data_IF_053310714978
#
_entry.id   IF_053310714978
#
_cell.length_a   1.000
_cell.length_b   1.000
_cell.length_c   1.000
_cell.angle_alpha   90.00
_cell.angle_beta   90.00
_cell.angle_gamma   90.00
#
_symmetry.space_group_name_H-M   'P 1'
#
loop_
_entity.id
_entity.type
_entity.pdbx_description
1 polymer ?
#
# COMPACT_ATOMS: atom_id res chain seq x y z
N UNK A 1 -29.96 7.78 -8.73
CA UNK A 1 -29.42 8.86 -7.52
C UNK A 1 -28.20 8.50 -7.72
N UNK A 2 -27.49 9.82 -7.96
CA UNK A 2 -26.00 9.24 -9.00
C UNK A 2 -25.03 9.92 -7.34
N UNK A 3 -24.56 8.96 -7.41
CA UNK A 3 -23.42 8.58 -5.96
C UNK A 3 -21.78 9.52 -6.92
N UNK A 4 -21.52 10.57 -5.61
CA UNK A 4 -20.24 11.04 -6.32
C UNK A 4 -19.62 10.27 -5.55
N UNK A 5 -18.45 10.26 -6.15
CA UNK A 5 -17.44 9.40 -5.81
C UNK A 5 -15.80 10.34 -5.44
N UNK A 6 -15.97 10.80 -4.22
CA UNK A 6 -14.77 11.59 -3.90
C UNK A 6 -13.99 10.51 -3.65
N UNK A 7 -12.67 10.74 -4.54
CA UNK A 7 -11.67 10.10 -4.57
C UNK A 7 -10.59 10.73 -4.00
N UNK A 8 -10.37 10.03 -2.52
CA UNK A 8 -9.19 10.43 -1.84
C UNK A 8 -7.19 9.77 -2.28
N UNK A 9 -6.87 10.33 -2.98
CA UNK A 9 -5.92 10.22 -3.45
C UNK A 9 -4.06 10.49 -2.92
N UNK A 10 -3.52 10.03 -1.71
CA UNK A 10 -2.23 10.64 -1.53
C UNK A 10 -1.42 10.15 -1.84
N UNK A 11 -0.14 10.76 -2.77
CA UNK A 11 0.63 10.33 -3.16
C UNK A 11 1.82 11.32 -2.68
N UNK A 12 3.04 10.22 -2.63
CA UNK A 12 4.39 10.66 -2.29
C UNK A 12 5.39 9.65 -1.29
N UNK A 13 6.79 10.05 -1.54
CA UNK A 13 7.68 9.22 -0.86
C UNK A 13 7.46 9.49 0.67
N UNK A 14 6.86 8.25 1.32
CA UNK A 14 7.08 8.16 2.50
C UNK A 14 7.77 7.21 3.13
N UNK A 15 8.90 6.87 2.19
CA UNK A 15 10.19 6.19 2.38
C UNK A 15 9.23 5.11 3.56
N UNK A 16 7.99 4.54 3.48
CA UNK A 16 7.38 3.76 4.61
C UNK A 16 7.17 2.02 3.83
N UNK A 17 8.09 1.10 4.40
CA UNK A 17 8.03 0.35 4.31
C UNK A 17 6.73 -1.07 4.56
N UNK A 18 5.37 -0.54 4.24
CA UNK A 18 4.56 -1.72 4.70
C UNK A 18 4.62 -3.53 4.20
N UNK A 19 4.38 -3.74 5.15
CA UNK A 19 4.18 -5.42 5.21
C UNK A 19 2.62 -6.25 5.79
N UNK A 20 2.63 -7.49 5.87
CA UNK A 20 1.02 -7.33 6.08
C UNK A 20 1.46 -7.55 7.49
N UNK A 21 0.32 -6.91 8.29
CA UNK A 21 0.14 -7.06 10.11
C UNK A 21 -0.23 -8.75 10.18
N UNK A 22 -1.15 -9.19 9.19
CA UNK A 22 -1.99 -10.11 9.31
C UNK A 22 -2.29 -10.76 8.20
N UNK A 23 -2.33 -12.23 7.85
CA UNK A 23 -2.75 -12.85 6.80
C UNK A 23 -4.28 -12.85 5.93
N UNK A 24 -5.03 -11.79 6.37
CA UNK A 24 -6.11 -11.09 5.69
C UNK A 24 -5.86 -9.82 5.56
N UNK A 25 -4.95 -9.13 5.23
CA UNK A 25 -4.97 -7.58 5.15
C UNK A 25 -5.26 -7.21 3.93
N UNK A 26 -6.56 -6.98 3.55
CA UNK A 26 -7.42 -6.64 2.89
C UNK A 26 -7.02 -4.60 2.07
N UNK A 27 -6.37 -4.21 2.55
CA UNK A 27 -5.72 -3.17 2.70
C UNK A 27 -4.65 -2.67 1.58
N UNK A 28 -3.43 -3.73 2.84
CA UNK A 28 -2.26 -3.48 2.43
C UNK A 28 -2.37 -4.23 1.08
N UNK A 29 -2.39 -5.45 0.49
CA UNK A 29 -2.32 -6.08 -0.30
C UNK A 29 -1.33 -7.39 0.50
N UNK A 30 -1.39 -8.68 -0.91
CA UNK A 30 -0.35 -9.49 -0.51
C UNK A 30 1.13 -9.45 -1.11
N UNK A 31 1.64 -8.59 -1.52
CA UNK A 31 2.49 -8.45 -1.95
C UNK A 31 3.64 -7.19 -1.53
N UNK A 32 3.30 -6.84 -0.06
CA UNK A 32 3.82 -6.36 0.82
C UNK A 32 5.70 -6.51 1.22
N UNK A 33 5.79 -5.79 1.87
CA UNK A 33 7.29 -5.85 2.07
C UNK A 33 8.02 -6.33 3.49
N UNK A 34 9.41 -6.40 4.11
CA UNK A 34 9.03 -6.20 5.74
C UNK A 34 9.04 -4.96 5.78
N UNK A 35 7.53 -5.00 7.05
CA UNK A 35 7.93 -3.48 7.73
C UNK A 35 8.67 -2.82 8.12
N UNK A 36 9.03 -1.48 8.29
CA UNK A 36 9.66 -0.65 9.07
C UNK A 36 8.65 0.14 10.21
N UNK A 37 8.94 0.89 10.61
CA UNK A 37 8.15 1.47 11.93
C UNK A 37 7.42 2.76 11.14
N UNK A 38 7.88 3.44 10.06
CA UNK A 38 6.78 4.73 9.28
C UNK A 38 5.46 3.33 8.34
N UNK A 39 6.28 2.18 7.86
CA UNK A 39 5.17 1.64 7.60
C UNK A 39 4.57 1.07 8.34
N UNK A 40 4.84 0.67 10.13
CA UNK A 40 3.26 0.22 10.68
C UNK A 40 2.48 1.70 10.76
N UNK A 41 3.13 2.48 10.96
CA UNK A 41 2.50 3.57 11.27
C UNK A 41 1.29 4.20 10.07
N UNK A 42 1.73 3.99 8.76
CA UNK A 42 1.35 4.18 7.27
C UNK A 42 0.20 3.15 7.49
N UNK A 43 0.67 1.75 7.43
CA UNK A 43 -0.48 0.67 7.53
C UNK A 43 -1.58 0.62 8.51
N UNK A 44 -1.74 1.58 9.54
CA UNK A 44 -2.41 1.85 11.37
C UNK A 44 -3.32 3.27 9.86
N UNK A 45 -2.44 4.53 9.60
CA UNK A 45 -3.21 5.14 8.93
C UNK A 45 -4.23 4.39 8.11
N UNK A 46 -3.88 4.05 7.22
CA UNK A 46 -4.47 3.29 5.47
C UNK A 46 -5.72 2.05 6.50
N UNK A 47 -5.76 1.71 7.66
CA UNK A 47 -6.77 0.68 8.12
C UNK A 47 -7.91 1.80 8.61
N UNK A 48 -7.36 2.61 9.56
CA UNK A 48 -8.06 4.01 10.21
C UNK A 48 -8.96 4.01 9.18
N UNK A 49 -8.43 5.08 8.21
CA UNK A 49 -8.62 5.86 6.94
C UNK A 49 -9.53 4.96 6.17
N UNK A 50 -9.53 3.59 5.79
CA UNK A 50 -10.19 2.72 5.29
C UNK A 50 -9.32 3.04 3.57
N UNK A 51 -8.20 3.24 3.83
CA UNK A 51 -7.33 3.57 2.35
C UNK A 51 -6.37 2.40 2.19
N UNK A 52 -6.55 2.50 0.66
CA UNK A 52 -5.86 0.98 -0.05
C UNK A 52 -4.65 1.49 -0.76
N UNK A 53 -3.71 0.70 0.25
CA UNK A 53 -2.30 0.55 -0.37
C UNK A 53 -1.88 0.35 -1.64
N UNK A 54 -1.84 0.84 -3.06
CA UNK A 54 -2.27 0.47 -4.27
C UNK A 54 -0.74 -0.43 -4.86
N UNK A 55 0.10 0.18 -4.16
CA UNK A 55 1.50 -0.35 -4.43
C UNK A 55 1.66 -1.72 -4.47
N UNK A 56 1.17 -2.65 -3.19
CA UNK A 56 1.48 -3.96 -2.24
C UNK A 56 0.23 -4.46 -3.23
N UNK A 57 -0.63 -3.87 -3.85
CA UNK A 57 -1.19 -4.74 -4.28
C UNK A 57 -0.89 -5.51 -5.66
N UNK A 58 -0.09 -5.12 -6.31
CA UNK A 58 0.17 -5.76 -7.66
C UNK A 58 1.96 -6.20 -7.39
N UNK A 59 2.08 -7.57 -7.81
CA UNK A 59 3.17 -7.86 -7.84
C UNK A 59 4.06 -6.92 -8.98
N UNK A 60 5.34 -6.47 -8.36
CA UNK A 60 6.08 -6.26 -9.38
C UNK A 60 6.83 -7.10 -10.47
N UNK A 61 6.95 -6.67 -12.02
CA UNK A 61 7.52 -7.60 -12.65
C UNK A 61 8.52 -8.29 -12.64
N UNK A 62 8.79 -9.64 -12.59
CA UNK A 62 10.26 -10.23 -12.68
C UNK A 62 11.35 -10.04 -12.78
N UNK A 63 10.84 -8.88 -14.44
CA UNK A 63 12.26 -8.56 -15.61
C UNK A 63 12.32 -7.46 -15.56
N UNK A 64 13.66 -6.86 -14.41
CA UNK A 64 14.39 -5.90 -14.05
C UNK A 64 15.29 -5.78 -15.21
N UNK A 65 14.92 -5.30 -16.53
CA UNK A 65 15.83 -4.79 -17.79
C UNK A 65 16.33 -3.55 -17.04
N UNK A 66 17.30 -3.38 -16.00
CA UNK A 66 17.80 -2.35 -16.03
C UNK A 66 20.02 -2.50 -16.32
N UNK A 67 19.22 -2.59 -17.94
CA UNK A 67 20.88 -2.63 -18.19
C UNK A 67 21.72 -1.64 -17.91
N UNK A 68 22.73 -1.89 -17.09
CA UNK A 68 23.77 -0.64 -16.60
C UNK A 68 24.62 -1.18 -17.58
#
# INVERSE_FOLDING_TARGET
>A
MVAYLILQLFVGDFNARIGPMQHTERYIGPHAVEPNESGELLATLCKSKRLWNMNSQFGKPSHRYRTN
#
